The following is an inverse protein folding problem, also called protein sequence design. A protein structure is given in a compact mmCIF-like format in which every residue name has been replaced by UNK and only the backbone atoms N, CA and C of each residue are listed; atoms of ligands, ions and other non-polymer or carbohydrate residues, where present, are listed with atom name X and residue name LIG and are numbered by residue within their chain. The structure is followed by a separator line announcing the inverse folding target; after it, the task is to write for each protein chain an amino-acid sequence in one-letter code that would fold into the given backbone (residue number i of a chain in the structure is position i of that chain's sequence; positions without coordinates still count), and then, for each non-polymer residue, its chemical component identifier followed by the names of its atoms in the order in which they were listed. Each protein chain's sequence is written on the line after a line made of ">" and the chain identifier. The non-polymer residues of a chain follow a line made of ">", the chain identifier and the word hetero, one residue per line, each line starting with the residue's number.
data_IF_375889821632
#
_entry.id   IF_375889821632
#
_cell.length_a   1.000
_cell.length_b   1.000
_cell.length_c   1.000
_cell.angle_alpha   90.00
_cell.angle_beta   90.00
_cell.angle_gamma   90.00
#
_symmetry.space_group_name_H-M   'P 1'
#
loop_
_entity.id
_entity.type
_entity.pdbx_description
1 polymer ?
#
# COMPACT_ATOMS: atom_id res chain seq x y z
N UNK A 1 4.59 -31.47 0.47
CA UNK A 1 4.23 -30.53 1.64
C UNK A 1 4.58 -29.23 1.37
N UNK A 2 6.07 -28.93 0.59
CA UNK A 2 6.22 -27.77 -0.30
C UNK A 2 5.63 -27.10 -1.41
N UNK A 3 5.39 -28.47 -2.19
CA UNK A 3 4.13 -27.70 -3.44
C UNK A 3 2.87 -27.47 -3.05
N UNK A 4 1.95 -28.24 -1.81
CA UNK A 4 0.62 -27.75 -0.88
C UNK A 4 0.97 -26.34 -0.77
N UNK A 5 2.11 -25.80 0.08
CA UNK A 5 2.35 -24.63 0.29
C UNK A 5 2.64 -23.73 -0.65
N UNK A 6 3.57 -23.95 -1.22
CA UNK A 6 3.46 -23.22 -2.52
C UNK A 6 2.32 -22.91 -3.54
N UNK A 7 1.27 -23.57 -3.94
CA UNK A 7 0.08 -23.65 -4.20
C UNK A 7 -1.13 -22.66 -3.85
N UNK A 8 -0.83 -22.91 -2.35
CA UNK A 8 -1.53 -22.28 -1.56
C UNK A 8 -1.49 -20.50 -1.35
N UNK A 9 0.07 -20.27 -1.44
CA UNK A 9 0.38 -19.13 -1.54
C UNK A 9 0.06 -18.85 -2.99
N UNK A 10 0.23 -18.81 -4.27
CA UNK A 10 0.52 -18.82 -5.50
C UNK A 10 -1.48 -18.66 -5.62
N UNK A 11 -2.50 -19.54 -4.75
CA UNK A 11 -3.71 -19.43 -5.19
C UNK A 11 -4.24 -18.20 -4.18
N UNK A 12 -3.47 -17.71 -3.12
CA UNK A 12 -3.55 -16.25 -2.19
C UNK A 12 -3.22 -15.14 -2.88
N UNK A 13 -1.93 -15.51 -3.90
CA UNK A 13 -1.34 -14.31 -4.55
C UNK A 13 -2.54 -13.70 -5.54
N UNK A 14 -3.48 -14.66 -6.30
CA UNK A 14 -4.10 -14.65 -7.47
C UNK A 14 -5.14 -14.35 -7.17
N UNK A 15 -6.35 -15.02 -5.58
CA UNK A 15 -7.29 -13.99 -5.22
C UNK A 15 -6.94 -12.36 -4.62
N UNK A 16 -5.60 -12.19 -4.51
CA UNK A 16 -5.73 -10.82 -3.84
C UNK A 16 -5.85 -10.07 -5.47
N UNK A 17 -4.65 -10.43 -6.50
CA UNK A 17 -4.27 -9.96 -7.45
C UNK A 17 -5.76 -9.66 -8.46
N UNK A 18 -6.84 -10.73 -8.45
CA UNK A 18 -7.47 -10.58 -8.62
C UNK A 18 -8.94 -9.54 -8.13
N UNK A 19 -8.86 -9.60 -6.61
CA UNK A 19 -9.65 -8.61 -6.10
C UNK A 19 -8.88 -7.00 -6.47
N UNK A 20 -7.79 -6.75 -6.32
CA UNK A 20 -7.41 -5.47 -6.72
C UNK A 20 -8.03 -5.45 -8.01
N UNK A 21 -7.85 -6.06 -9.30
CA UNK A 21 -7.97 -5.61 -10.48
C UNK A 21 -9.41 -5.46 -10.54
N UNK A 22 -10.69 -6.01 -10.06
CA UNK A 22 -11.96 -6.14 -9.87
C UNK A 22 -12.40 -4.63 -9.08
N UNK A 23 -11.77 -4.22 -7.90
CA UNK A 23 -11.91 -3.25 -7.40
C UNK A 23 -11.60 -1.76 -7.63
N UNK A 24 -10.44 -2.02 -8.92
CA UNK A 24 -10.05 -1.09 -9.44
C UNK A 24 -11.19 -0.40 -10.44
N UNK A 25 -11.54 -1.89 -11.52
CA UNK A 25 -12.36 -1.89 -12.33
C UNK A 25 -13.94 -1.61 -11.94
N UNK A 26 -14.56 -2.27 -10.74
CA UNK A 26 -16.11 -1.20 -10.09
C UNK A 26 -16.49 -0.04 -10.23
N UNK A 27 -14.91 0.98 -9.75
CA UNK A 27 -15.81 2.13 -9.64
C UNK A 27 -16.02 2.79 -11.21
N UNK A 28 -15.20 2.55 -11.98
CA UNK A 28 -15.23 2.71 -13.41
C UNK A 28 -16.90 2.30 -13.94
N UNK A 29 -17.34 1.79 -13.38
CA UNK A 29 -18.17 0.64 -13.94
C UNK A 29 -19.84 1.30 -13.29
N UNK A 30 -19.59 1.66 -11.27
CA UNK A 30 -20.80 2.30 -10.84
C UNK A 30 -21.12 3.41 -10.61
N UNK A 31 -19.60 4.30 -10.79
CA UNK A 31 -19.42 5.92 -10.71
C UNK A 31 -19.89 6.64 -11.99
N UNK A 32 -20.86 7.28 -12.46
CA UNK A 32 -21.17 8.15 -13.52
C UNK A 32 -19.97 9.25 -13.34
N UNK A 33 -19.22 9.44 -14.47
CA UNK A 33 -17.81 10.44 -14.66
C UNK A 33 -17.11 10.07 -13.95
N UNK A 34 -16.63 9.21 -13.24
CA UNK A 34 -15.59 8.29 -12.82
C UNK A 34 -14.11 8.55 -13.84
N UNK A 35 -13.48 9.31 -13.24
CA UNK A 35 -11.89 9.39 -13.82
C UNK A 35 -10.74 8.89 -12.69
N UNK A 36 -9.79 8.10 -12.92
CA UNK A 36 -9.13 8.05 -12.26
C UNK A 36 -8.47 9.24 -11.80
N UNK A 37 -7.92 10.56 -12.22
CA UNK A 37 -7.64 11.79 -11.52
C UNK A 37 -8.50 12.53 -11.41
N UNK A 38 -9.94 12.42 -11.40
CA UNK A 38 -10.80 13.11 -10.61
C UNK A 38 -11.38 12.53 -9.59
N UNK A 39 -11.17 11.18 -9.21
CA UNK A 39 -12.10 10.67 -8.47
C UNK A 39 -11.21 9.57 -7.53
N UNK A 40 -10.10 9.72 -7.80
CA UNK A 40 -8.49 9.49 -7.13
C UNK A 40 -8.85 8.94 -6.08
N UNK A 41 -9.55 9.62 -5.17
CA UNK A 41 -9.71 9.32 -3.86
C UNK A 41 -10.51 8.24 -3.15
N UNK A 42 -12.20 7.86 -4.52
CA UNK A 42 -12.68 6.63 -4.07
C UNK A 42 -12.28 5.27 -4.49
N UNK A 43 -11.63 5.75 -5.83
CA UNK A 43 -10.69 4.50 -6.28
C UNK A 43 -9.30 3.77 -5.10
N UNK A 44 -8.55 4.76 -4.70
CA UNK A 44 -7.97 4.40 -3.10
C UNK A 44 -8.34 3.55 -2.24
N UNK A 45 -9.59 3.90 -1.74
CA UNK A 45 -10.80 3.91 -0.77
C UNK A 45 -10.90 1.93 -0.90
N UNK A 46 -11.80 2.10 -2.30
CA UNK A 46 -12.26 0.55 -2.64
C UNK A 46 -10.90 -0.17 -3.06
N UNK A 47 -9.69 0.10 -3.57
CA UNK A 47 -8.87 -0.74 -3.62
C UNK A 47 -7.81 -0.91 -2.07
N UNK A 48 -8.03 -0.31 -1.17
CA UNK A 48 -7.26 -0.19 0.09
C UNK A 48 -8.22 -1.38 1.03
N UNK A 49 -9.60 -0.91 0.80
CA UNK A 49 -10.99 -1.59 1.60
C UNK A 49 -10.29 -3.00 0.82
N UNK A 50 -10.96 -3.53 -0.49
CA UNK A 50 -10.78 -4.88 -0.89
C UNK A 50 -9.61 -5.62 -0.69
N UNK A 51 -8.49 -4.82 -0.32
CA UNK A 51 -7.13 -5.34 -0.30
C UNK A 51 -7.52 -6.02 1.14
N UNK A 52 -7.71 -5.49 2.16
CA UNK A 52 -8.24 -5.37 3.89
C UNK A 52 -8.82 -6.37 3.80
N UNK A 53 -9.74 -6.40 3.14
CA UNK A 53 -11.25 -7.65 3.45
C UNK A 53 -10.53 -9.09 2.94
N UNK A 54 -9.50 -8.75 1.82
CA UNK A 54 -9.46 -10.29 1.06
C UNK A 54 -8.14 -10.79 2.10
N UNK A 55 -7.42 -9.92 2.33
CA UNK A 55 -6.27 -10.05 3.57
C UNK A 55 -6.99 -10.91 4.26
N UNK A 56 -8.08 -10.61 5.40
CA UNK A 56 -8.27 -10.49 6.65
C UNK A 56 -9.12 -12.15 6.12
N UNK A 57 -9.65 -12.32 5.01
CA UNK A 57 -10.80 -13.57 4.85
C UNK A 57 -9.73 -14.45 4.31
N UNK A 58 -8.64 -14.41 3.61
CA UNK A 58 -7.94 -15.60 2.94
C UNK A 58 -7.09 -16.12 3.99
N UNK A 59 -6.26 -14.89 4.90
CA UNK A 59 -5.70 -15.75 5.99
C UNK A 59 -6.56 -16.38 7.02
N UNK A 60 -8.11 -15.58 7.66
CA UNK A 60 -8.55 -16.82 8.71
C UNK A 60 -9.19 -17.98 7.48
N UNK A 61 -9.19 -18.15 6.42
CA UNK A 61 -9.60 -19.34 5.90
C UNK A 61 -8.54 -20.49 5.47
N UNK A 62 -7.05 -20.17 5.36
CA UNK A 62 -6.05 -20.69 5.20
C UNK A 62 -6.01 -21.17 6.56
N UNK A 63 -6.60 -20.76 7.62
CA UNK A 63 -5.91 -20.94 9.42
C UNK A 63 -4.51 -20.89 9.34
N UNK A 64 -4.40 -20.14 8.98
CA UNK A 64 -2.67 -19.84 9.20
C UNK A 64 -1.96 -19.05 10.45
N UNK A 65 -3.40 -18.27 11.16
CA UNK A 65 -3.69 -18.02 12.95
C UNK A 65 -3.02 -19.09 13.36
N UNK A 66 -1.81 -19.02 14.40
CA UNK A 66 -0.95 -20.04 15.07
C UNK A 66 -2.25 -20.62 16.12
N UNK A 67 -1.97 -22.24 16.06
CA UNK A 67 -3.39 -23.01 17.43
C UNK A 67 -3.03 -22.27 18.25
N UNK A 68 -4.15 -21.72 18.60
CA UNK A 68 -4.23 -20.82 20.19
C UNK A 68 -3.96 -22.09 21.19
N UNK A 69 -3.55 -22.00 21.96
CA UNK A 69 -2.99 -22.94 23.15
C UNK A 69 -4.25 -22.95 24.29
N UNK A 70 -4.98 -21.83 24.36
CA UNK A 70 -5.74 -20.87 25.15
C UNK A 70 -7.09 -20.58 24.72
N UNK A 71 -8.44 -21.18 24.25
CA UNK A 71 -9.30 -20.30 23.69
C UNK A 71 -10.04 -19.40 24.00
N UNK A 72 -9.19 -18.52 24.98
CA UNK A 72 -9.61 -17.69 26.05
C UNK A 72 -10.68 -16.22 25.12
N UNK A 73 -11.49 -15.93 25.18
CA UNK A 73 -11.99 -14.56 24.55
C UNK A 73 -10.63 -13.96 24.32
N UNK A 74 -10.67 -13.26 26.03
CA UNK A 74 -9.93 -11.75 26.05
C UNK A 74 -8.16 -12.24 25.48
N UNK A 75 -8.20 -13.44 25.20
CA UNK A 75 -6.65 -13.25 24.43
C UNK A 75 -6.78 -12.80 22.93
N UNK A 76 -7.92 -13.67 22.06
CA UNK A 76 -7.90 -13.19 20.88
C UNK A 76 -8.58 -11.58 20.57
N UNK A 77 -9.06 -10.97 21.26
CA UNK A 77 -9.94 -9.51 21.77
C UNK A 77 -8.57 -8.96 21.99
N UNK A 78 -7.63 -9.21 23.26
CA UNK A 78 -6.07 -8.42 23.16
C UNK A 78 -5.16 -8.91 22.38
N UNK A 79 -5.15 -9.96 21.42
CA UNK A 79 -4.27 -10.05 19.78
C UNK A 79 -5.33 -9.11 19.00
N UNK A 80 -6.38 -8.94 18.41
CA UNK A 80 -6.65 -8.31 17.34
C UNK A 80 -6.40 -6.32 17.85
N UNK A 81 -6.45 -5.93 19.24
CA UNK A 81 -6.81 -4.74 20.13
C UNK A 81 -4.92 -4.25 19.51
N UNK A 82 -4.12 -5.68 19.92
CA UNK A 82 -2.65 -5.20 19.46
C UNK A 82 -2.53 -5.11 17.97
N UNK A 83 -3.00 -6.12 17.43
CA UNK A 83 -2.69 -5.69 15.73
C UNK A 83 -3.56 -4.52 15.15
N UNK A 84 -4.73 -3.69 16.09
CA UNK A 84 -5.20 -2.52 15.45
C UNK A 84 -4.26 -1.61 15.38
N UNK A 85 -3.31 -1.34 16.54
CA UNK A 85 -2.91 -0.61 17.09
C UNK A 85 -1.51 -0.54 16.83
N UNK A 86 -1.02 -2.01 15.97
CA UNK A 86 0.15 -1.84 15.38
C UNK A 86 0.07 -1.60 13.70
N UNK A 87 -1.19 -1.68 13.34
CA UNK A 87 -1.65 -0.62 11.78
C UNK A 87 -1.70 0.60 12.19
N UNK A 88 -2.39 1.24 13.01
CA UNK A 88 -2.41 2.40 13.31
C UNK A 88 -0.92 3.01 13.54
N UNK A 89 -0.38 2.49 14.05
CA UNK A 89 1.02 3.25 14.24
C UNK A 89 1.74 2.77 12.96
N UNK A 90 1.51 1.83 11.71
CA UNK A 90 2.24 1.69 10.78
C UNK A 90 1.69 2.99 9.90
N UNK A 91 0.51 3.25 9.84
CA UNK A 91 -0.09 4.18 9.19
C UNK A 91 0.18 5.64 9.26
N UNK A 92 0.93 5.97 10.56
CA UNK A 92 1.35 7.22 11.20
C UNK A 92 2.76 7.45 10.99
N UNK A 93 3.25 5.96 10.59
CA UNK A 93 5.12 6.07 10.52
C UNK A 93 5.31 6.44 8.89
N UNK A 94 4.05 5.67 7.83
CA UNK A 94 4.45 5.56 6.83
C UNK A 94 3.78 7.55 6.45
N UNK A 95 3.05 7.87 7.05
CA UNK A 95 2.46 9.17 6.51
C UNK A 95 3.34 10.57 7.11
N UNK A 96 4.09 9.99 8.23
CA UNK A 96 5.52 11.27 8.28
C UNK A 96 6.63 10.95 7.77
N UNK A 97 6.45 9.45 6.89
CA UNK A 97 7.74 9.61 5.88
C UNK A 97 7.43 9.92 5.12
N UNK A 98 6.09 9.47 4.09
CA UNK A 98 5.50 10.34 2.87
C UNK A 98 5.76 12.64 3.04
N UNK A 99 5.62 12.28 4.17
CA UNK A 99 5.55 14.05 4.44
C UNK A 99 6.79 14.41 4.69
N UNK A 100 7.95 13.63 5.22
CA UNK A 100 9.33 13.88 5.52
C UNK A 100 9.80 14.47 3.59
N UNK A 101 9.64 13.17 3.01
CA UNK A 101 9.89 13.81 1.76
C UNK A 101 9.62 14.82 0.79
N UNK A 102 8.53 15.47 1.36
CA UNK A 102 8.19 16.79 1.03
C UNK A 102 7.00 16.56 0.26
N UNK A 103 5.65 16.12 0.81
CA UNK A 103 4.64 16.36 0.80
C UNK A 103 3.64 17.15 1.59
N UNK A 104 2.99 17.88 0.90
CA UNK A 104 2.30 19.06 1.48
C UNK A 104 1.09 19.04 2.54
N UNK A 105 1.63 19.02 4.15
CA UNK A 105 1.15 18.41 5.50
C UNK A 105 -0.61 19.36 5.49
N UNK A 106 -0.82 19.46 4.93
CA UNK A 106 -2.16 20.92 5.46
C UNK A 106 -3.29 20.24 4.09
N UNK A 107 -2.76 20.95 2.67
CA UNK A 107 -3.69 20.90 1.33
C UNK A 107 -3.92 19.80 0.77
N UNK A 108 -3.64 18.09 1.20
CA UNK A 108 -3.59 17.17 0.94
C UNK A 108 -3.13 16.35 1.40
N UNK A 109 -3.40 16.53 2.93
CA UNK A 109 -3.50 15.46 4.02
C UNK A 109 -4.51 14.13 4.13
N UNK A 110 -5.53 14.58 3.57
CA UNK A 110 -6.27 13.05 3.44
C UNK A 110 -5.67 12.17 2.23
N UNK A 111 -5.20 12.79 1.35
CA UNK A 111 -4.80 11.81 -0.03
C UNK A 111 -3.33 10.95 0.53
N UNK A 112 -2.61 12.04 1.57
CA UNK A 112 -1.36 11.28 1.42
C UNK A 112 -1.20 10.11 3.37
N UNK A 113 -2.50 10.88 3.60
CA UNK A 113 -3.04 9.48 4.40
C UNK A 113 -3.75 8.41 4.05
N UNK A 114 -4.48 8.45 3.04
CA UNK A 114 -4.70 7.32 2.12
C UNK A 114 -4.38 6.46 1.72
N UNK A 115 -2.41 7.20 1.39
CA UNK A 115 -1.50 6.90 0.60
C UNK A 115 -0.70 5.57 1.89
N UNK A 116 -1.29 6.34 2.61
CA UNK A 116 0.06 5.98 3.73
C UNK A 116 -0.95 4.98 4.90
N UNK A 117 -2.50 4.89 4.26
CA UNK A 117 -3.22 3.55 4.84
C UNK A 117 -3.32 2.23 3.61
N UNK A 118 -2.88 2.99 2.34
CA UNK A 118 -2.61 1.74 1.55
C UNK A 118 -1.51 0.33 1.47
N UNK A 119 -0.71 1.21 1.50
CA UNK A 119 0.78 1.16 2.18
C UNK A 119 0.80 -0.11 3.51
N UNK A 120 -0.17 0.50 4.62
CA UNK A 120 -0.24 -0.07 5.22
C UNK A 120 -0.36 -1.30 5.49
N UNK A 121 -1.32 -0.96 4.55
CA UNK A 121 -2.32 -2.75 4.13
C UNK A 121 -1.56 -3.66 2.84
N UNK A 122 -0.84 -3.03 2.15
CA UNK A 122 0.04 -3.78 1.29
C UNK A 122 1.15 -4.67 2.18
N UNK A 123 1.77 -4.01 3.20
CA UNK A 123 3.21 -4.21 4.08
C UNK A 123 2.79 -4.92 5.40
N UNK A 124 2.17 -4.14 6.15
CA UNK A 124 1.76 -4.86 7.78
C UNK A 124 0.78 -5.07 7.79
N UNK A 125 -0.45 -4.88 7.58
CA UNK A 125 -1.58 -5.87 7.62
C UNK A 125 -1.06 -7.41 6.98
N UNK A 126 -0.50 -7.76 5.92
CA UNK A 126 0.30 -8.90 5.70
C UNK A 126 0.59 -9.74 6.99
N UNK A 127 1.55 -8.81 7.26
CA UNK A 127 2.89 -9.53 8.54
C UNK A 127 1.99 -9.74 9.67
N UNK A 128 0.96 -9.01 9.77
CA UNK A 128 -0.23 -9.09 10.79
C UNK A 128 -0.90 -10.56 10.82
N UNK A 129 -1.32 -10.25 9.85
CA UNK A 129 -2.53 -11.80 9.70
C UNK A 129 -1.26 -12.83 9.47
N UNK A 130 -0.04 -12.98 8.88
CA UNK A 130 0.88 -13.83 9.10
C UNK A 130 1.62 -14.07 10.31
N UNK A 131 1.83 -13.46 10.57
CA UNK A 131 3.29 -13.74 12.00
C UNK A 131 2.47 -13.20 13.39
N UNK A 132 1.21 -12.38 12.79
CA UNK A 132 0.43 -12.12 13.92
C UNK A 132 1.24 -10.51 14.75
N UNK A 133 0.94 -9.78 15.87
CA UNK A 133 1.57 -8.82 16.64
C UNK A 133 2.49 -9.70 17.23
N UNK A 134 3.79 -10.48 16.78
CA UNK A 134 4.70 -10.60 17.52
C UNK A 134 5.77 -10.24 17.08
N UNK A 135 6.28 -8.61 17.53
CA UNK A 135 7.50 -8.37 16.80
C UNK A 135 9.09 -9.26 16.94
N UNK A 136 9.43 -9.75 17.27
CA UNK A 136 10.13 -11.05 17.24
C UNK A 136 10.06 -11.95 16.50
N UNK A 137 9.18 -11.90 15.87
CA UNK A 137 8.78 -12.56 14.38
C UNK A 137 9.30 -12.00 13.22
N UNK A 138 8.82 -10.57 13.70
CA UNK A 138 9.10 -9.64 12.31
C UNK A 138 10.25 -9.53 12.18
N UNK A 139 11.11 -9.07 13.13
CA UNK A 139 13.13 -9.09 13.31
C UNK A 139 13.22 -10.23 12.73
N UNK A 140 12.88 -11.32 12.96
CA UNK A 140 13.22 -12.28 12.52
C UNK A 140 12.96 -12.62 10.66
N UNK A 141 11.83 -12.21 10.55
CA UNK A 141 11.61 -12.74 9.17
C UNK A 141 12.54 -11.34 8.45
N UNK A 142 12.51 -10.13 9.07
CA UNK A 142 12.88 -9.16 8.28
C UNK A 142 14.59 -9.24 8.27
N UNK A 143 15.19 -9.90 8.81
CA UNK A 143 16.61 -10.24 9.14
C UNK A 143 17.04 -11.09 8.10
N UNK A 144 18.21 -10.85 7.63
CA UNK A 144 19.28 -11.35 6.59
C UNK A 144 19.35 -13.27 6.99
N UNK A 145 18.78 -13.83 6.09
CA UNK A 145 18.65 -15.38 5.80
C UNK A 145 17.27 -15.67 7.18
N UNK A 146 16.56 -14.79 7.49
CA UNK A 146 15.51 -15.33 8.72
C UNK A 146 14.32 -15.83 7.95
N UNK A 147 14.29 -15.50 6.68
CA UNK A 147 12.95 -16.43 6.01
C UNK A 147 12.91 -18.26 6.36
N UNK A 148 12.09 -18.22 7.38
CA UNK A 148 12.23 -20.28 6.89
C UNK A 148 10.74 -20.40 6.18
N UNK A 149 10.07 -20.07 5.94
CA UNK A 149 9.13 -20.41 5.36
C UNK A 149 8.84 -19.54 3.45
N UNK A 150 8.25 -20.31 2.51
CA UNK A 150 7.52 -19.60 1.95
C UNK A 150 6.81 -18.44 2.05
N UNK A 151 5.95 -18.50 2.86
CA UNK A 151 5.06 -17.46 3.69
C UNK A 151 6.45 -16.20 4.10
N UNK A 152 7.64 -16.89 4.81
CA UNK A 152 8.46 -15.22 5.07
C UNK A 152 9.02 -14.76 4.11
N UNK A 153 9.31 -15.48 2.98
CA UNK A 153 9.74 -14.96 1.34
C UNK A 153 9.16 -14.10 1.01
N UNK A 154 7.64 -14.37 0.77
CA UNK A 154 6.58 -13.55 0.39
C UNK A 154 6.45 -12.59 0.91
N UNK A 155 5.98 -12.14 2.37
CA UNK A 155 6.45 -11.20 3.27
C UNK A 155 7.31 -10.31 2.56
N UNK A 156 8.44 -10.26 2.49
CA UNK A 156 9.97 -9.56 2.47
C UNK A 156 9.65 -9.41 0.90
N UNK A 157 9.08 -9.65 -0.23
CA UNK A 157 8.99 -9.56 -1.35
C UNK A 157 7.75 -9.04 -1.66
N UNK A 158 6.59 -8.96 -0.92
CA UNK A 158 5.40 -7.93 -1.20
C UNK A 158 5.98 -6.75 -0.22
N UNK A 159 6.37 -7.24 0.43
CA UNK A 159 7.21 -5.30 1.13
C UNK A 159 7.85 -4.83 0.21
N UNK A 160 9.01 -4.97 0.13
CA UNK A 160 10.17 -4.46 -0.94
C UNK A 160 9.29 -4.09 -2.05
N UNK A 161 8.37 -4.93 -2.58
CA UNK A 161 7.73 -4.35 -4.16
C UNK A 161 6.82 -3.37 -3.42
N UNK A 162 6.06 -3.34 -3.14
CA UNK A 162 5.21 -2.12 -2.06
C UNK A 162 5.43 -1.03 -2.16
N UNK A 163 7.26 -0.89 -1.20
CA UNK A 163 7.51 0.27 -1.11
C UNK A 163 8.83 0.70 -2.33
N UNK A 164 9.36 -0.20 -3.02
CA UNK A 164 9.58 -0.01 -4.14
C UNK A 164 8.73 0.84 -5.43
N UNK A 165 7.27 0.17 -5.29
CA UNK A 165 6.62 0.62 -5.94
C UNK A 165 5.84 2.12 -5.77
N UNK A 166 5.29 2.38 -4.25
CA UNK A 166 5.42 3.40 -4.32
C UNK A 166 6.01 4.99 -4.61
N UNK A 167 7.78 4.12 -4.31
CA UNK A 167 8.87 5.44 -4.76
C UNK A 167 9.10 5.51 -6.50
N UNK A 168 8.89 4.55 -6.84
CA UNK A 168 8.47 4.78 -8.54
C UNK A 168 7.29 5.49 -8.35
N UNK A 169 6.68 5.35 -8.10
CA UNK A 169 5.22 5.84 -8.59
C UNK A 169 5.05 7.44 -8.09
N UNK A 170 6.07 7.99 -7.05
CA UNK A 170 6.73 9.39 -7.42
C UNK A 170 7.20 9.71 -7.94
N UNK A 171 7.83 9.04 -8.94
CA UNK A 171 8.69 9.72 -10.26
C UNK A 171 7.90 10.40 -11.15
N UNK A 172 6.48 10.09 -11.50
CA UNK A 172 5.76 10.99 -12.31
C UNK A 172 5.80 12.47 -11.68
N UNK A 173 5.54 12.58 -10.96
CA UNK A 173 5.04 13.99 -9.67
C UNK A 173 6.12 15.21 -9.84
N UNK A 174 7.90 14.96 -10.24
CA UNK A 174 8.43 15.88 -10.17
C UNK A 174 8.78 16.56 -12.29
N UNK A 175 7.58 15.67 -12.71
CA UNK A 175 7.29 15.70 -14.15
C UNK A 175 6.53 16.45 -14.72
N UNK A 176 6.23 17.38 -13.56
CA UNK A 176 4.80 18.49 -13.73
C UNK A 176 5.57 19.21 -14.64
N UNK A 177 5.94 19.14 -15.88
CA UNK A 177 6.53 20.36 -16.67
C UNK A 177 5.33 21.37 -16.74
N UNK A 178 4.35 21.15 -16.89
CA UNK A 178 3.45 22.01 -17.16
C UNK A 178 2.90 23.66 -16.10
N UNK A 179 4.44 23.86 -15.34
CA UNK A 179 3.97 25.03 -14.38
C UNK A 179 3.87 26.71 -15.56
N UNK A 180 3.05 27.35 -15.28
CA UNK A 180 2.78 28.62 -16.39
C UNK A 180 3.92 29.44 -16.29
N UNK A 181 4.60 29.28 -15.63
CA UNK A 181 5.80 30.23 -15.34
C UNK A 181 7.12 29.72 -16.46
N UNK A 182 7.02 28.34 -17.08
CA UNK A 182 7.82 28.09 -18.04
C UNK A 182 7.17 28.03 -19.59
N UNK A 183 5.94 28.38 -19.45
CA UNK A 183 5.69 28.87 -20.58
C UNK A 183 5.75 30.24 -21.04
N UNK A 184 5.68 31.02 -19.96
CA UNK A 184 5.66 32.70 -20.12
C UNK A 184 7.40 33.14 -20.27
N UNK A 185 8.43 31.83 -19.93
CA UNK A 185 10.34 32.45 -19.58
C UNK A 185 10.19 32.13 -21.82
N UNK A 186 9.70 30.85 -22.38
CA UNK A 186 9.69 30.83 -23.52
C UNK A 186 8.92 31.81 -24.43
N UNK A 187 7.76 31.99 -24.36
CA UNK A 187 7.42 33.36 -24.82
C UNK A 187 7.75 34.71 -24.61
N UNK A 188 8.61 35.03 -23.62
CA UNK A 188 9.76 36.38 -23.49
C UNK A 188 10.99 36.08 -24.34
N UNK A 189 11.44 34.69 -24.62
CA UNK A 189 12.73 34.18 -25.20
C UNK A 189 12.52 34.55 -26.70
N UNK A 190 11.38 33.96 -27.21
CA UNK A 190 10.72 33.79 -28.50
C UNK A 190 10.60 35.67 -28.83
N UNK A 191 9.94 36.46 -27.93
CA UNK A 191 10.20 37.65 -28.24
C UNK A 191 10.75 38.82 -28.31
N UNK A 192 11.54 38.50 -27.48
CA UNK A 192 13.27 38.95 -27.46
C UNK A 192 14.49 38.48 -28.57
N UNK A 193 14.10 37.67 -29.03
CA UNK A 193 14.77 36.99 -29.99
C UNK A 193 14.13 37.66 -31.29
N UNK A 194 13.06 37.65 -31.75
CA UNK A 194 12.14 38.60 -33.10
C UNK A 194 12.84 40.12 -32.77
N UNK A 195 12.41 40.58 -31.40
CA UNK A 195 12.97 42.04 -31.65
C UNK A 195 14.51 42.58 -31.35
N UNK A 196 15.55 41.47 -31.75
CA UNK A 196 16.90 41.51 -31.60
C UNK A 196 17.36 41.37 -33.11
N UNK A 197 16.53 41.15 -34.38
CA UNK A 197 16.90 40.72 -35.54
C UNK A 197 16.46 41.75 -36.34
N UNK A 198 15.71 42.63 -35.70
CA UNK A 198 15.24 43.94 -36.25
C UNK A 198 16.09 45.12 -36.36
#
# INVERSE_FOLDING_TARGET
>A
MWDVEIRGMASAHAIIASSIFMATVMPSVFVENFSVYGTHMVWLYCVAGSVAVVNIAVFWLLGISPPTKKNTLSYKINRLFKSCLYFVLSCLFFHTVVVLYGAHLLESALETFSLAVLLSTLTTLRCLCILGPNVQAWIRVFSRDGAMSVWDTSLQITTGCSVIGAWLGAFPIPLDWDRPWQMSRREQRDDGSEAAVQ
#
